data_IF_294325180566
#
_entry.id   IF_294325180566
#
_cell.length_a   1.000
_cell.length_b   1.000
_cell.length_c   1.000
_cell.angle_alpha   90.00
_cell.angle_beta   90.00
_cell.angle_gamma   90.00
#
_symmetry.space_group_name_H-M   'P 1'
#
loop_
_entity.id
_entity.type
_entity.pdbx_description
1 polymer ?
#
# COMPACT_ATOMS: atom_id res chain seq x y z
N UNK A 1 -15.42 -0.36 13.10
CA UNK A 1 -15.25 -0.85 12.65
C UNK A 1 -15.15 0.03 11.02
N UNK A 2 -16.24 1.07 11.23
CA UNK A 2 -16.83 2.24 10.39
C UNK A 2 -15.40 3.08 9.86
N UNK A 3 -15.42 3.77 11.84
CA UNK A 3 -14.80 4.88 11.82
C UNK A 3 -13.22 5.04 11.77
N UNK A 4 -12.85 3.64 12.02
CA UNK A 4 -11.64 3.10 11.32
C UNK A 4 -11.41 3.14 9.76
N UNK A 5 -12.13 2.43 9.42
CA UNK A 5 -12.08 2.47 7.68
C UNK A 5 -12.12 3.98 7.34
N UNK A 6 -12.61 4.69 7.72
CA UNK A 6 -12.78 5.93 7.29
C UNK A 6 -11.32 7.02 7.70
N UNK A 7 -10.97 6.68 8.98
CA UNK A 7 -9.64 7.48 9.26
C UNK A 7 -8.25 6.68 8.59
N UNK A 8 -8.65 5.83 8.40
CA UNK A 8 -7.44 4.86 7.28
C UNK A 8 -7.62 5.77 5.46
N UNK A 9 -8.90 5.75 5.11
CA UNK A 9 -9.26 6.56 3.59
C UNK A 9 -8.54 8.20 3.60
N UNK A 10 -8.66 8.44 5.44
CA UNK A 10 -8.44 9.83 5.43
C UNK A 10 -6.58 10.28 5.40
N UNK A 11 -5.97 9.42 6.06
CA UNK A 11 -4.39 8.89 5.71
C UNK A 11 -4.28 8.72 4.57
N UNK A 12 -4.86 7.57 4.06
CA UNK A 12 -4.24 7.19 3.09
C UNK A 12 -4.43 8.42 2.04
N UNK A 13 -5.55 9.36 1.62
CA UNK A 13 -5.26 10.32 0.90
C UNK A 13 -4.40 11.83 1.61
N UNK A 14 -4.06 11.57 2.58
CA UNK A 14 -3.10 12.86 2.97
C UNK A 14 -1.79 12.06 2.63
N UNK A 15 -1.57 10.98 2.70
CA UNK A 15 -0.10 10.32 2.46
C UNK A 15 -0.09 10.63 0.34
N UNK A 16 -1.12 10.42 -0.06
CA UNK A 16 -0.85 10.56 -1.59
C UNK A 16 -0.51 11.45 -1.24
N UNK A 17 -1.82 12.64 -0.77
CA UNK A 17 -0.81 13.74 -1.60
C UNK A 17 0.69 14.86 -1.41
N UNK A 18 1.09 14.44 0.05
CA UNK A 18 2.20 14.43 0.36
C UNK A 18 3.20 13.82 -1.21
N UNK A 19 3.00 12.52 -1.18
CA UNK A 19 3.86 12.05 -1.80
C UNK A 19 4.03 12.61 -3.32
N UNK A 20 2.59 13.01 -4.16
CA UNK A 20 2.44 14.16 -4.65
C UNK A 20 3.88 15.61 -5.40
N UNK A 21 3.19 16.22 -4.02
CA UNK A 21 3.86 17.05 -3.68
C UNK A 21 5.06 16.96 -3.62
N UNK A 22 6.00 16.08 -3.18
CA UNK A 22 7.00 15.80 -3.04
C UNK A 22 8.04 15.38 -4.41
N UNK A 23 7.23 14.78 -5.51
CA UNK A 23 7.77 14.61 -6.94
C UNK A 23 7.50 16.08 -7.20
N UNK A 24 6.91 16.89 -7.04
CA UNK A 24 6.85 17.89 -7.44
C UNK A 24 8.31 19.14 -7.28
N UNK A 25 8.15 18.64 -6.29
CA UNK A 25 9.69 19.35 -5.31
C UNK A 25 10.92 18.55 -5.62
N UNK A 26 10.92 17.76 -5.92
CA UNK A 26 11.68 16.56 -6.19
C UNK A 26 12.91 16.30 -4.62
N UNK A 27 12.18 16.24 -3.70
CA UNK A 27 12.69 15.65 -2.28
C UNK A 27 11.90 14.63 -1.94
N UNK A 28 12.23 13.81 -1.56
CA UNK A 28 11.96 12.23 -1.41
C UNK A 28 11.62 12.40 0.05
N UNK A 29 12.53 13.31 1.19
CA UNK A 29 12.01 13.42 2.60
C UNK A 29 10.52 13.62 3.31
N UNK A 30 10.02 14.32 2.55
CA UNK A 30 8.59 14.61 3.10
C UNK A 30 7.62 13.41 2.48
N UNK A 31 7.93 12.65 1.20
CA UNK A 31 7.08 11.41 0.99
C UNK A 31 7.53 10.29 1.83
N UNK A 32 8.79 9.86 2.32
CA UNK A 32 9.43 8.78 3.37
C UNK A 32 8.62 8.87 4.79
N UNK A 33 8.49 10.00 5.24
CA UNK A 33 8.05 10.80 6.33
C UNK A 33 6.62 10.65 6.62
N UNK A 34 5.53 10.94 5.39
CA UNK A 34 4.50 10.60 5.29
C UNK A 34 3.90 9.11 5.27
N UNK A 35 4.60 8.01 4.48
CA UNK A 35 4.41 6.72 4.44
C UNK A 35 4.76 6.47 5.98
N UNK A 36 5.80 6.62 6.23
CA UNK A 36 6.24 6.09 8.20
C UNK A 36 5.07 6.48 8.79
N UNK A 37 4.49 7.82 8.76
CA UNK A 37 3.92 8.59 10.05
C UNK A 37 2.11 7.75 9.49
N UNK A 38 2.03 7.53 8.45
CA UNK A 38 0.59 7.56 7.89
C UNK A 38 0.20 5.81 8.58
N UNK A 39 1.04 4.99 8.09
CA UNK A 39 1.65 3.69 8.55
C UNK A 39 1.49 2.90 10.30
N UNK A 40 2.33 4.19 10.68
CA UNK A 40 2.34 4.21 12.04
C UNK A 40 1.04 4.85 12.19
N UNK A 41 0.70 5.63 12.79
CA UNK A 41 -1.07 6.26 13.21
C UNK A 41 -2.38 5.36 12.33
N UNK A 42 -1.66 4.40 11.60
CA UNK A 42 -2.87 3.55 11.11
C UNK A 42 -2.87 2.20 12.25
N UNK A 43 -1.67 1.87 12.22
CA UNK A 43 -1.22 0.85 13.26
C UNK A 43 -1.91 0.84 14.50
N UNK A 44 -1.63 1.94 15.63
CA UNK A 44 -2.10 2.54 16.53
C UNK A 44 -3.57 2.33 16.62
N UNK A 45 -4.31 2.86 15.96
CA UNK A 45 -5.61 2.88 15.55
C UNK A 45 -6.26 1.61 15.13
N UNK A 46 -5.71 0.81 14.69
CA UNK A 46 -5.99 -0.56 14.46
C UNK A 46 -5.85 -1.27 15.46
N UNK A 47 -5.01 -0.64 16.31
CA UNK A 47 -4.65 -2.25 17.62
C UNK A 47 -5.62 -1.69 18.70
N UNK A 48 -6.58 -0.67 18.62
CA UNK A 48 -7.88 0.17 19.45
C UNK A 48 -8.63 -0.88 18.94
N UNK A 49 -8.94 -1.03 18.02
CA UNK A 49 -10.08 -1.97 18.18
C UNK A 49 -9.98 -3.51 18.41
N UNK A 50 -10.58 -4.13 19.04
CA UNK A 50 -10.69 -5.56 19.36
C UNK A 50 -11.27 -5.90 18.57
N UNK A 51 -10.15 -6.40 17.30
CA UNK A 51 -10.49 -7.57 16.95
C UNK A 51 -10.68 -9.29 17.58
N UNK A 52 -11.16 -9.93 17.74
CA UNK A 52 -11.37 -11.10 18.23
C UNK A 52 -11.02 -11.93 16.86
N UNK A 53 -10.04 -12.96 17.16
CA UNK A 53 -9.28 -13.69 15.85
C UNK A 53 -9.96 -14.95 16.31
N UNK A 54 -10.90 -15.44 15.13
CA UNK A 54 -11.60 -16.67 14.78
C UNK A 54 -10.51 -17.72 13.92
N UNK A 55 -10.20 -18.45 14.63
CA UNK A 55 -9.58 -19.91 14.25
C UNK A 55 -9.67 -20.22 13.18
N UNK A 56 -9.18 -20.55 11.90
CA UNK A 56 -9.57 -21.27 11.18
C UNK A 56 -7.72 -21.93 10.42
N UNK A 57 -7.01 -22.63 11.20
CA UNK A 57 -5.97 -22.49 11.24
C UNK A 57 -5.14 -22.76 9.85
N UNK A 58 -5.58 -23.49 8.69
CA UNK A 58 -4.57 -23.89 7.49
C UNK A 58 -5.32 -23.35 6.16
N UNK A 59 -6.08 -22.83 5.92
CA UNK A 59 -6.47 -22.68 4.42
C UNK A 59 -6.22 -20.57 4.79
N UNK A 60 -6.66 -20.39 5.89
CA UNK A 60 -5.54 -19.59 6.05
C UNK A 60 -3.77 -18.83 6.35
N UNK A 61 -3.15 -20.44 6.73
CA UNK A 61 -1.78 -19.75 6.41
C UNK A 61 -1.46 -19.66 4.76
N UNK A 62 -1.78 -20.42 4.05
CA UNK A 62 -1.41 -20.02 2.66
C UNK A 62 -1.97 -18.82 2.47
N UNK A 63 -2.94 -18.25 2.45
CA UNK A 63 -3.98 -16.93 2.10
C UNK A 63 -3.32 -15.62 2.53
N UNK A 64 -2.97 -15.77 3.75
CA UNK A 64 -2.14 -14.73 4.63
C UNK A 64 -0.63 -14.98 4.31
N UNK A 65 0.00 -15.76 3.86
CA UNK A 65 1.22 -15.88 3.23
C UNK A 65 1.29 -15.27 1.89
N UNK A 66 0.89 -15.59 1.22
CA UNK A 66 0.17 -14.80 -0.30
C UNK A 66 -0.46 -13.58 -0.20
N UNK A 67 -1.00 -13.09 0.54
CA UNK A 67 -1.34 -11.73 1.01
C UNK A 67 -0.36 -10.59 1.31
N UNK A 68 0.46 -11.89 2.29
CA UNK A 68 1.53 -11.21 3.00
C UNK A 68 2.96 -10.66 1.83
N UNK A 69 3.02 -11.25 0.94
CA UNK A 69 3.85 -11.79 0.11
C UNK A 69 3.46 -10.21 -1.04
N UNK A 70 2.46 -10.22 -1.74
CA UNK A 70 1.78 -9.06 -2.60
C UNK A 70 1.99 -7.96 -1.89
N UNK A 71 1.51 -7.75 -0.79
CA UNK A 71 1.46 -6.33 0.04
C UNK A 71 3.03 -6.10 0.08
N UNK A 72 3.63 -6.76 0.67
CA UNK A 72 5.25 -6.11 0.42
C UNK A 72 6.06 -5.87 -0.48
N UNK A 73 5.69 -6.83 -1.33
CA UNK A 73 6.13 -6.52 -2.49
C UNK A 73 5.51 -5.33 -3.39
N UNK A 74 4.05 -4.64 -3.15
CA UNK A 74 3.45 -4.16 -4.10
C UNK A 74 4.10 -2.54 -3.31
N UNK A 75 4.48 -2.75 -1.90
CA UNK A 75 5.42 -1.58 -1.39
C UNK A 75 6.53 -1.21 -1.53
N UNK A 76 7.31 -2.44 -1.15
CA UNK A 76 8.29 -2.12 -1.93
C UNK A 76 8.68 -1.77 -3.58
N UNK A 77 7.66 -2.08 -4.96
CA UNK A 77 7.99 -1.53 -5.68
C UNK A 77 7.23 -0.15 -5.98
N UNK A 78 6.24 -0.16 -4.86
CA UNK A 78 6.06 1.75 -4.81
C UNK A 78 7.01 2.86 -4.78
N UNK A 79 7.55 1.91 -3.16
CA UNK A 79 9.08 3.15 -2.67
C UNK A 79 9.78 3.24 -3.53
N UNK A 80 10.38 2.16 -4.39
CA UNK A 80 11.63 1.98 -5.47
C UNK A 80 11.18 3.08 -6.68
N UNK A 81 9.58 2.76 -7.18
CA UNK A 81 8.74 3.73 -8.19
C UNK A 81 9.20 4.85 -7.86
N UNK A 82 8.69 5.56 -6.52
CA UNK A 82 8.37 7.05 -6.23
C UNK A 82 10.11 7.73 -5.78
N UNK A 83 10.89 6.62 -5.41
CA UNK A 83 12.64 7.39 -5.96
C UNK A 83 12.95 7.78 -7.14
N UNK A 84 12.73 6.57 -7.61
CA UNK A 84 12.81 6.89 -9.43
C UNK A 84 12.08 8.46 -9.56
N UNK A 85 11.52 8.22 -9.67
CA UNK A 85 10.29 9.29 -9.92
C UNK A 85 10.86 10.78 -8.97
N UNK A 86 10.69 10.54 -7.95
CA UNK A 86 11.43 12.13 -7.53
C UNK A 86 12.66 12.52 -7.72
N UNK A 87 13.76 11.35 -8.16
CA UNK A 87 14.95 12.15 -7.94
C UNK A 87 15.45 12.14 -9.42
N UNK A 88 14.32 12.26 -10.29
CA UNK A 88 14.24 12.57 -12.04
C UNK A 88 15.37 13.78 -12.39
N UNK A 89 15.79 14.42 -11.83
CA UNK A 89 17.08 15.65 -11.86
C UNK A 89 18.30 14.95 -11.98
N UNK A 90 18.63 13.61 -10.77
CA UNK A 90 19.96 13.19 -10.92
C UNK A 90 19.73 12.06 -11.94
N UNK A 91 18.39 11.34 -11.78
CA UNK A 91 18.71 10.18 -12.83
C UNK A 91 17.92 10.26 -13.29
N UNK A 92 17.79 10.65 -15.00
CA UNK A 92 16.46 10.63 -15.62
C UNK A 92 16.34 9.88 -16.54
N UNK A 93 17.62 8.49 -16.44
CA UNK A 93 17.28 7.26 -17.35
C UNK A 93 16.36 6.35 -16.37
N UNK A 94 15.77 6.46 -15.74
CA UNK A 94 15.00 5.58 -14.50
C UNK A 94 13.72 6.18 -14.58
N UNK A 95 13.51 7.42 -14.82
CA UNK A 95 12.12 7.64 -14.38
C UNK A 95 11.23 6.68 -15.36
N UNK A 96 11.02 6.65 -16.57
CA UNK A 96 10.37 5.56 -17.27
C UNK A 96 10.11 4.16 -16.24
N UNK A 97 11.16 3.28 -15.96
CA UNK A 97 11.43 2.15 -15.01
C UNK A 97 10.51 2.81 -13.43
N UNK A 98 10.69 4.20 -12.59
CA UNK A 98 9.53 4.86 -11.87
C UNK A 98 8.57 4.33 -12.14
N UNK A 99 8.05 5.16 -13.30
CA UNK A 99 6.39 5.02 -13.36
C UNK A 99 5.88 3.45 -13.73
N UNK A 100 6.61 2.49 -14.28
CA UNK A 100 6.49 1.44 -14.48
C UNK A 100 6.50 0.96 -12.83
N UNK A 101 7.08 1.26 -11.93
CA UNK A 101 6.95 0.51 -11.00
C UNK A 101 5.99 0.77 -10.31
N UNK A 102 5.72 1.70 -10.19
CA UNK A 102 4.43 2.68 -9.38
C UNK A 102 3.13 2.20 -10.35
N UNK A 103 3.21 1.93 -11.41
CA UNK A 103 1.95 1.57 -12.12
C UNK A 103 1.61 0.04 -11.61
N UNK A 104 2.80 -0.79 -11.56
CA UNK A 104 2.78 -2.88 -11.45
C UNK A 104 2.26 -2.30 -9.92
N UNK A 105 2.26 -1.55 -9.24
CA UNK A 105 2.32 -1.85 -7.76
C UNK A 105 0.33 -1.58 -7.64
N UNK A 106 0.37 -0.26 -8.11
CA UNK A 106 -1.42 -0.39 -8.41
C UNK A 106 -2.18 -1.76 -9.03
N UNK A 107 -1.31 -2.06 -9.94
CA UNK A 107 -2.00 -2.93 -11.14
C UNK A 107 -1.90 -4.43 -10.18
N UNK A 108 -0.80 -4.52 -9.30
CA UNK A 108 -1.33 -5.77 -8.92
C UNK A 108 -1.89 -5.54 -7.19
N UNK A 109 -2.45 -4.76 -6.96
CA UNK A 109 -3.23 -4.23 -5.65
C UNK A 109 -4.80 -4.38 -6.82
N UNK A 110 -5.10 -4.04 -7.46
CA UNK A 110 -5.94 -4.12 -8.20
C UNK A 110 -6.38 -5.40 -8.50
N UNK A 111 -5.48 -6.04 -9.01
CA UNK A 111 -5.43 -8.04 -9.82
C UNK A 111 -5.72 -8.65 -8.61
N UNK A 112 -5.29 -8.22 -7.20
CA UNK A 112 -5.70 -9.17 -5.92
C UNK A 112 -7.00 -8.75 -5.37
N UNK A 113 -7.74 -7.57 -5.73
CA UNK A 113 -8.48 -7.23 -5.30
C UNK A 113 -10.05 -7.71 -6.15
N UNK A 114 -9.76 -7.77 -7.63
CA UNK A 114 -10.62 -8.44 -8.41
C UNK A 114 -10.61 -9.97 -8.14
N UNK A 115 -9.35 -10.74 -7.80
CA UNK A 115 -9.49 -11.85 -7.58
C UNK A 115 -10.37 -12.07 -6.37
N UNK A 116 -10.08 -11.72 -5.08
CA UNK A 116 -10.44 -11.70 -3.87
C UNK A 116 -12.50 -11.01 -4.00
N UNK A 117 -12.35 -10.78 -5.11
CA UNK A 117 -13.71 -10.33 -5.00
C UNK A 117 -14.42 -11.26 -5.82
N UNK A 118 -14.26 -12.09 -6.62
CA UNK A 118 -14.60 -13.25 -7.81
C UNK A 118 -14.06 -14.24 -6.53
N UNK A 119 -13.57 -14.90 -5.75
CA UNK A 119 -13.75 -16.40 -5.31
C UNK A 119 -14.13 -15.85 -4.33
N UNK A 120 -14.17 -14.73 -3.18
CA UNK A 120 -15.17 -14.61 -2.11
C UNK A 120 -16.51 -14.74 -2.73
N UNK A 121 -16.89 -14.20 -4.21
CA UNK A 121 -18.28 -14.61 -4.61
C UNK A 121 -18.60 -16.11 -4.97
N UNK A 122 -17.49 -16.77 -5.09
CA UNK A 122 -17.58 -17.94 -6.52
C UNK A 122 -17.22 -19.05 -4.62
N UNK A 123 -17.16 -18.92 -3.62
CA UNK A 123 -16.51 -19.91 -2.35
C UNK A 123 -16.54 -19.65 -1.48
N UNK A 124 -17.21 -17.78 -1.22
CA UNK A 124 -17.46 -17.72 0.20
C UNK A 124 -18.80 -18.60 0.78
N UNK A 125 -18.46 -19.32 1.61
CA UNK A 125 -20.10 -19.59 2.76
C UNK A 125 -20.72 -18.21 3.21
#
# INVERSE_FOLDING_TARGET
MENYKIVRIIITIFVAMIAGISVELGEIIPAILAIVIGAMVSYIYKKNTNETLEDERIIKISEKASRMAMVLFSITIAIIGLFFITMRNQYPDFIQAGYTLAYSAVALLGLYYVFYGYYNKKYGY
#
